data_IF_131104340131
#
_entry.id   IF_131104340131
#
_cell.length_a   1.000
_cell.length_b   1.000
_cell.length_c   1.000
_cell.angle_alpha   90.00
_cell.angle_beta   90.00
_cell.angle_gamma   90.00
#
_symmetry.space_group_name_H-M   'P 1'
#
loop_
_entity.id
_entity.type
_entity.pdbx_description
1 polymer ?
#
# COMPACT_ATOMS: atom_id res chain seq x y z
N UNK A 1 16.61 -22.63 10.31
CA UNK A 1 16.37 -22.22 9.17
C UNK A 1 15.27 -21.20 8.86
N UNK A 2 15.20 -19.81 8.09
CA UNK A 2 14.01 -19.46 7.86
C UNK A 2 13.11 -20.15 6.92
N UNK A 3 13.16 -20.90 6.73
CA UNK A 3 12.74 -21.90 5.50
C UNK A 3 12.84 -23.39 5.23
N UNK A 4 12.32 -24.09 4.45
CA UNK A 4 13.01 -25.05 3.64
C UNK A 4 13.23 -25.73 2.63
N UNK A 5 14.44 -25.81 2.02
CA UNK A 5 15.07 -26.05 0.57
C UNK A 5 14.85 -27.12 -0.15
N UNK A 6 14.32 -27.19 -1.26
CA UNK A 6 14.87 -28.51 -1.97
C UNK A 6 15.16 -28.22 -2.92
N UNK A 7 15.92 -28.87 -3.45
CA UNK A 7 16.84 -28.81 -5.03
C UNK A 7 17.42 -27.21 -5.75
N UNK A 8 17.53 -26.71 -4.58
CA UNK A 8 17.56 -25.29 -4.93
C UNK A 8 16.52 -24.13 -4.99
N UNK A 9 15.60 -24.80 -4.25
CA UNK A 9 13.95 -24.03 -4.34
C UNK A 9 13.37 -24.11 -3.10
N UNK A 10 13.86 -22.65 -2.25
CA UNK A 10 12.90 -22.95 -1.14
C UNK A 10 11.29 -22.59 -0.53
N UNK A 11 10.82 -22.79 0.61
CA UNK A 11 9.42 -22.69 0.64
C UNK A 11 10.11 -22.01 2.36
N UNK A 12 9.88 -20.54 2.34
CA UNK A 12 9.75 -20.11 3.66
C UNK A 12 8.78 -20.07 4.33
N UNK A 13 9.48 -19.48 5.63
CA UNK A 13 8.76 -19.65 6.96
C UNK A 13 7.48 -18.00 6.53
N UNK A 14 6.76 -18.57 7.37
CA UNK A 14 5.56 -17.43 7.29
C UNK A 14 6.13 -15.78 7.77
N UNK A 15 6.34 -14.94 6.89
CA UNK A 15 7.01 -13.61 7.12
C UNK A 15 8.23 -13.63 6.75
N UNK A 16 8.93 -14.53 5.76
CA UNK A 16 10.05 -14.73 5.74
C UNK A 16 9.97 -14.33 3.90
N UNK A 17 10.42 -13.91 3.29
CA UNK A 17 11.18 -14.09 1.94
C UNK A 17 12.30 -14.08 1.45
N UNK A 18 12.19 -14.26 -0.14
CA UNK A 18 13.77 -14.09 -0.62
C UNK A 18 13.76 -15.90 -1.01
N UNK A 19 15.00 -15.73 -1.78
CA UNK A 19 15.66 -16.93 -2.45
C UNK A 19 16.26 -18.03 -1.09
N UNK A 20 16.89 -17.11 -0.31
CA UNK A 20 17.41 -17.69 1.31
C UNK A 20 16.35 -17.43 2.32
N UNK A 21 15.48 -17.15 2.18
CA UNK A 21 14.33 -16.46 3.30
C UNK A 21 14.94 -16.01 4.59
N UNK A 22 15.67 -15.01 4.32
CA UNK A 22 16.89 -14.55 5.18
C UNK A 22 15.99 -12.79 5.48
N UNK A 23 15.43 -12.33 4.69
CA UNK A 23 14.49 -11.26 4.83
C UNK A 23 13.19 -11.28 4.93
N UNK A 24 12.94 -10.70 6.10
CA UNK A 24 12.15 -10.45 7.23
C UNK A 24 10.67 -9.49 6.99
N UNK A 25 9.53 -9.90 6.37
CA UNK A 25 8.82 -9.04 5.62
C UNK A 25 8.69 -7.73 6.93
N UNK A 26 8.16 -6.90 7.22
CA UNK A 26 8.24 -5.03 7.73
C UNK A 26 7.08 -5.63 8.33
N UNK A 27 7.05 -5.62 10.03
CA UNK A 27 6.00 -5.94 10.84
C UNK A 27 5.78 -5.04 11.94
N UNK A 28 5.62 -3.65 11.71
CA UNK A 28 5.57 -2.37 12.60
C UNK A 28 3.90 -2.26 13.94
N UNK A 29 4.29 -2.08 14.94
CA UNK A 29 3.30 -2.33 15.82
C UNK A 29 3.15 -4.15 16.05
N UNK A 30 3.67 -5.09 15.43
CA UNK A 30 2.95 -6.30 15.92
C UNK A 30 2.32 -6.74 14.58
N UNK A 31 2.39 -6.21 13.73
CA UNK A 31 1.49 -6.54 12.14
C UNK A 31 1.99 -6.46 11.11
N UNK A 32 1.80 -7.26 10.17
CA UNK A 32 2.96 -7.45 8.95
C UNK A 32 2.05 -6.62 8.18
N UNK A 33 2.71 -5.56 8.00
CA UNK A 33 2.96 -4.24 6.76
C UNK A 33 2.26 -3.41 7.88
N UNK A 34 2.01 -3.48 8.72
CA UNK A 34 1.12 -2.48 9.88
C UNK A 34 -0.64 -3.34 9.96
N UNK A 35 -0.83 -4.19 9.14
CA UNK A 35 -2.51 -4.95 9.24
C UNK A 35 -3.07 -3.68 7.73
N UNK A 36 -2.16 -3.46 6.86
CA UNK A 36 -2.62 -2.33 6.18
C UNK A 36 -2.15 -3.01 4.77
N UNK A 37 -1.63 -4.01 4.51
CA UNK A 37 -1.19 -4.37 3.35
C UNK A 37 -0.34 -5.51 3.30
N UNK A 38 0.24 -6.20 2.31
CA UNK A 38 0.64 -7.50 2.07
C UNK A 38 1.95 -7.54 1.26
N UNK A 39 2.57 -8.28 2.61
CA UNK A 39 3.93 -8.51 2.29
C UNK A 39 3.95 -9.58 0.85
N UNK A 40 5.18 -9.51 0.12
CA UNK A 40 5.64 -10.61 -0.88
C UNK A 40 6.47 -11.78 -0.29
N UNK A 41 6.19 -12.49 0.26
CA UNK A 41 6.99 -13.77 1.59
C UNK A 41 7.03 -14.97 0.83
N UNK A 42 7.08 -14.91 -0.52
CA UNK A 42 7.57 -15.70 -1.12
C UNK A 42 9.19 -16.01 -1.55
N UNK A 43 9.87 -17.24 -1.49
CA UNK A 43 11.04 -17.27 -2.09
C UNK A 43 11.82 -16.79 -3.26
N UNK A 44 10.53 -16.43 -4.18
CA UNK A 44 10.93 -15.57 -5.13
C UNK A 44 10.81 -13.90 -4.81
N UNK A 45 10.08 -14.12 -3.85
CA UNK A 45 9.44 -12.30 -3.06
C UNK A 45 10.57 -11.39 -2.63
N UNK A 46 10.37 -10.17 -2.45
CA UNK A 46 11.35 -9.30 -2.33
C UNK A 46 11.26 -8.63 -0.82
N UNK A 47 9.82 -9.41 0.11
CA UNK A 47 9.62 -8.84 1.42
C UNK A 47 9.59 -7.89 1.61
N UNK A 48 9.18 -7.20 0.54
CA UNK A 48 8.40 -5.74 0.70
C UNK A 48 6.64 -5.56 0.83
N UNK A 49 6.04 -4.76 1.35
CA UNK A 49 4.88 -4.52 1.12
C UNK A 49 4.00 -3.97 0.30
N UNK A 50 2.89 -4.29 -0.28
CA UNK A 50 2.38 -3.82 -1.18
C UNK A 50 0.99 -3.14 0.11
N UNK A 51 0.67 -1.77 -0.28
CA UNK A 51 0.15 -1.33 0.56
C UNK A 51 -1.20 -1.34 0.40
N UNK A 52 -2.64 -1.25 1.00
CA UNK A 52 -3.80 -0.92 0.63
C UNK A 52 -4.15 0.34 0.44
N UNK A 53 -5.30 0.43 -0.35
CA UNK A 53 -5.50 1.54 -0.87
C UNK A 53 -5.27 2.93 0.91
N UNK A 54 -5.28 4.40 0.31
CA UNK A 54 -4.98 4.98 1.25
C UNK A 54 -3.70 4.83 2.00
N UNK A 55 -2.80 3.75 2.00
CA UNK A 55 -1.76 3.43 2.82
C UNK A 55 -0.33 3.94 1.95
N UNK A 56 0.96 3.84 2.43
CA UNK A 56 1.89 4.30 2.40
C UNK A 56 3.09 4.04 3.08
N UNK A 57 4.57 3.94 2.32
CA UNK A 57 5.77 3.63 2.73
C UNK A 57 5.64 2.22 2.75
N UNK A 58 7.23 1.83 3.49
CA UNK A 58 8.21 0.63 3.17
C UNK A 58 7.07 -0.14 4.00
N UNK A 59 6.27 -0.36 5.30
CA UNK A 59 5.69 -0.75 6.02
C UNK A 59 4.26 -0.78 5.84
N UNK A 60 3.70 0.22 5.06
CA UNK A 60 1.99 0.83 5.21
C UNK A 60 1.40 1.78 6.43
N UNK A 61 2.47 1.80 7.10
CA UNK A 61 2.12 2.62 8.31
C UNK A 61 1.66 4.33 7.80
N UNK A 62 2.35 4.66 6.85
CA UNK A 62 1.87 5.92 7.03
C UNK A 62 0.69 6.57 6.02
N UNK A 63 0.04 7.06 6.26
CA UNK A 63 -1.65 7.36 5.25
C UNK A 63 -1.03 8.55 4.37
N UNK A 64 -1.38 8.26 3.15
CA UNK A 64 -1.71 9.06 1.36
C UNK A 64 -2.69 10.69 2.04
N UNK A 65 -1.29 11.56 1.64
CA UNK A 65 -2.19 12.74 1.92
C UNK A 65 -3.87 13.26 1.64
N UNK A 66 -4.58 13.37 2.06
CA UNK A 66 -6.14 13.71 1.44
C UNK A 66 -6.74 12.31 1.11
N UNK A 67 -6.71 11.47 1.86
CA UNK A 67 -7.16 9.86 2.43
C UNK A 67 -7.95 10.44 2.95
N UNK A 68 -9.73 9.89 2.60
CA UNK A 68 -10.72 9.86 3.63
C UNK A 68 -11.12 8.56 3.26
N UNK A 69 -11.13 7.81 4.03
CA UNK A 69 -11.71 6.13 4.12
C UNK A 69 -13.64 6.31 3.65
N UNK A 70 -13.81 5.76 2.74
CA UNK A 70 -15.15 5.60 2.49
C UNK A 70 -15.82 5.49 3.69
N UNK A 71 -16.49 6.35 4.70
CA UNK A 71 -17.19 6.03 5.54
C UNK A 71 -18.25 5.43 4.31
N UNK A 72 -18.76 3.97 5.19
CA UNK A 72 -20.03 3.01 4.17
C UNK A 72 -20.33 3.80 2.85
N UNK A 73 -20.59 2.19 1.82
CA UNK A 73 -21.93 1.48 1.04
C UNK A 73 -22.98 2.85 1.70
N UNK A 74 -23.23 3.76 1.23
CA UNK A 74 -24.63 4.37 1.04
C UNK A 74 -25.56 3.16 0.24
N UNK A 75 -26.57 2.32 1.69
CA UNK A 75 -27.17 1.69 0.90
C UNK A 75 -28.50 2.13 -0.12
N UNK A 76 -28.37 3.39 -0.48
CA UNK A 76 -29.29 4.44 -0.97
C UNK A 76 -28.95 3.95 -2.61
N UNK A 77 -27.87 3.61 -3.62
CA UNK A 77 -27.32 3.62 -4.57
C UNK A 77 -27.29 4.79 -5.44
N UNK A 78 -27.35 5.74 -5.01
CA UNK A 78 -26.99 7.07 -5.47
C UNK A 78 -25.46 7.81 -5.15
N UNK A 79 -25.04 6.74 -6.53
CA UNK A 79 -23.20 6.39 -6.21
C UNK A 79 -22.62 7.68 -6.24
N UNK A 80 -21.79 7.55 -5.36
CA UNK A 80 -19.94 8.15 -5.38
C UNK A 80 -19.80 8.85 -3.96
N UNK A 81 -18.49 8.52 -3.44
CA UNK A 81 -17.28 9.23 -3.11
C UNK A 81 -16.71 7.75 -2.83
N UNK A 82 -16.44 6.63 -3.41
CA UNK A 82 -15.20 5.28 -2.90
C UNK A 82 -13.98 6.34 -1.97
N UNK A 83 -13.16 5.31 -1.49
CA UNK A 83 -11.81 6.07 -0.61
C UNK A 83 -11.42 7.46 -1.16
N UNK A 84 -11.48 8.58 -0.57
CA UNK A 84 -11.02 9.53 -1.77
C UNK A 84 -9.32 9.27 -1.29
N UNK A 85 -8.14 9.26 -2.49
CA UNK A 85 -7.04 9.00 -1.94
C UNK A 85 -6.65 10.64 -2.69
N UNK A 86 -5.68 11.24 -2.22
CA UNK A 86 -5.30 12.82 -2.41
C UNK A 86 -6.99 13.88 -3.16
N UNK A 87 -7.61 13.89 -2.20
CA UNK A 87 -8.55 14.50 -2.44
C UNK A 87 -9.61 13.91 -3.27
N UNK A 88 -9.23 12.64 -4.20
CA UNK A 88 -10.09 12.22 -5.61
C UNK A 88 -9.24 12.65 -6.84
N UNK A 89 -8.25 13.79 -6.11
CA UNK A 89 -7.58 14.70 -7.32
C UNK A 89 -6.49 14.27 -7.74
N UNK A 90 -6.13 12.81 -7.61
CA UNK A 90 -4.51 12.18 -7.49
C UNK A 90 -4.52 11.37 -7.08
N UNK A 91 -2.98 10.10 -7.69
CA UNK A 91 -2.80 9.41 -6.95
C UNK A 91 -2.07 9.28 -5.98
N UNK A 92 -2.01 8.34 -4.78
CA UNK A 92 -0.81 8.45 -4.04
C UNK A 92 0.58 7.45 -4.79
N UNK A 93 1.79 8.00 -4.64
CA UNK A 93 2.98 7.35 -4.64
C UNK A 93 2.98 6.61 -3.28
N UNK A 94 2.96 5.38 -3.47
CA UNK A 94 3.11 4.44 -1.78
C UNK A 94 4.62 4.18 -1.76
N UNK A 95 5.66 4.43 -2.32
CA UNK A 95 6.58 4.80 -2.07
C UNK A 95 7.48 5.49 -1.82
N UNK A 96 6.61 6.35 -1.11
CA UNK A 96 6.89 8.03 -0.61
C UNK A 96 5.77 9.02 0.31
N UNK A 97 4.88 8.09 0.12
CA UNK A 97 3.33 8.89 0.58
C UNK A 97 3.17 10.26 0.10
N UNK A 98 3.52 10.58 -1.11
CA UNK A 98 3.28 11.61 -1.93
C UNK A 98 2.06 11.43 -2.87
N UNK A 99 1.16 12.54 -3.10
CA UNK A 99 0.25 12.99 -4.05
C UNK A 99 0.71 13.22 -5.62
N UNK A 100 0.79 12.53 -6.38
CA UNK A 100 0.80 12.94 -8.02
C UNK A 100 -0.79 13.57 -8.37
N UNK A 101 -0.53 14.99 -8.19
CA UNK A 101 -1.87 15.73 -8.70
C UNK A 101 -2.69 15.62 -9.90
N UNK A 102 -3.44 15.30 -10.20
CA UNK A 102 -4.19 15.46 -11.53
C UNK A 102 -4.13 16.75 -12.35
N UNK A 103 -3.32 16.62 -13.72
CA UNK A 103 -3.10 18.27 -14.28
C UNK A 103 -3.30 17.88 -16.00
N UNK A 104 -4.84 17.97 -16.31
CA UNK A 104 -5.32 18.63 -17.39
C UNK A 104 -6.09 18.89 -17.59
N UNK A 105 -6.75 19.38 -19.11
CA UNK A 105 -7.99 20.24 -19.37
C UNK A 105 -9.23 19.05 -18.77
N UNK A 106 -8.99 18.53 -19.40
CA UNK A 106 -10.34 17.40 -18.43
C UNK A 106 -10.46 17.22 -17.05
N UNK A 107 -9.70 17.25 -16.27
CA UNK A 107 -9.64 16.93 -14.14
C UNK A 107 -8.89 18.14 -13.72
N UNK A 108 -9.39 19.17 -14.31
CA UNK A 108 -8.71 20.23 -13.50
C UNK A 108 -6.92 20.06 -13.49
N UNK A 109 -6.27 21.30 -12.72
CA UNK A 109 -5.57 21.33 -12.51
C UNK A 109 -4.66 21.65 -11.20
N UNK A 110 -4.98 20.54 -10.19
CA UNK A 110 -4.58 20.60 -9.03
C UNK A 110 -3.44 20.39 -8.20
N UNK A 111 -3.02 21.25 -7.10
CA UNK A 111 -1.81 21.43 -6.58
C UNK A 111 -1.72 21.08 -5.03
N UNK A 112 -0.87 21.14 -4.01
CA UNK A 112 -0.74 21.01 -2.99
C UNK A 112 -0.52 19.63 -2.59
N UNK A 113 -0.14 19.14 -1.18
CA UNK A 113 0.26 17.62 -0.58
C UNK A 113 -0.78 16.61 -0.66
N UNK A 114 -2.33 17.08 -0.53
CA UNK A 114 -3.24 16.17 -0.76
C UNK A 114 -4.28 16.84 -1.75
N UNK A 115 -3.96 17.68 -3.40
CA UNK A 115 -4.37 17.95 -4.18
C UNK A 115 -5.97 18.39 -4.38
N UNK A 116 -5.83 19.35 -3.19
CA UNK A 116 -6.95 20.46 -2.96
C UNK A 116 -6.81 21.69 -3.14
N UNK A 117 -5.48 22.34 -3.74
CA UNK A 117 -5.56 23.83 -4.15
C UNK A 117 -5.88 23.85 -5.85
#
# INVERSE_FOLDING_TARGET
GQGHCDNGRCTCHLGYATRSCAVMCPAPLGRVCAGHGICNETSTGDGKCTCLTGHAGADCTTLCPGYTPSAEEEEDGLGGSGAMVCGGHGRCVQATARCACSRGAAWGHWNGTGCLD
#
